data_IF_522750000838
#
_entry.id   IF_522750000838
#
_cell.length_a   1.000
_cell.length_b   1.000
_cell.length_c   1.000
_cell.angle_alpha   90.00
_cell.angle_beta   90.00
_cell.angle_gamma   90.00
#
_symmetry.space_group_name_H-M   'P 1'
#
loop_
_entity.id
_entity.type
_entity.pdbx_description
1 polymer ?
#
# COMPACT_ATOMS: atom_id res chain seq x y z
N UNK A 1 -16.52 -11.65 -82.02
CA UNK A 1 -15.20 -10.82 -81.11
C UNK A 1 -16.02 -10.52 -80.00
N UNK A 2 -16.69 -10.92 -78.66
CA UNK A 2 -17.05 -10.19 -77.52
C UNK A 2 -16.61 -10.80 -76.54
N UNK A 3 -15.53 -10.44 -75.49
CA UNK A 3 -14.86 -10.84 -74.42
C UNK A 3 -15.68 -10.40 -73.28
N UNK A 4 -16.49 -11.40 -72.29
CA UNK A 4 -17.03 -10.90 -71.44
C UNK A 4 -15.90 -10.79 -70.29
N UNK A 5 -15.92 -9.37 -69.69
CA UNK A 5 -14.80 -9.45 -68.43
C UNK A 5 -15.94 -9.78 -67.03
N UNK A 6 -15.31 -11.66 -66.35
CA UNK A 6 -16.35 -11.68 -65.06
C UNK A 6 -15.57 -10.63 -63.65
N UNK A 7 -16.07 -9.63 -63.29
CA UNK A 7 -15.18 -9.33 -62.05
C UNK A 7 -16.07 -10.33 -60.85
N UNK A 8 -15.02 -10.55 -60.13
CA UNK A 8 -15.43 -11.65 -59.02
C UNK A 8 -14.62 -10.91 -57.82
N UNK A 9 -15.80 -10.17 -57.15
CA UNK A 9 -15.90 -9.32 -56.00
C UNK A 9 -15.11 -10.41 -54.71
N UNK A 10 -14.30 -10.66 -54.14
CA UNK A 10 -14.02 -11.28 -53.12
C UNK A 10 -14.23 -10.54 -51.97
N UNK A 11 -15.53 -10.67 -51.23
CA UNK A 11 -15.67 -10.07 -50.05
C UNK A 11 -14.74 -10.82 -48.97
N UNK A 12 -13.70 -10.12 -48.33
CA UNK A 12 -12.98 -10.59 -47.31
C UNK A 12 -14.31 -10.25 -46.35
N UNK A 13 -15.10 -11.35 -45.62
CA UNK A 13 -15.23 -10.91 -44.30
C UNK A 13 -13.98 -11.09 -42.94
N UNK A 14 -13.42 -9.64 -42.96
CA UNK A 14 -12.98 -9.77 -41.64
C UNK A 14 -13.90 -10.01 -40.60
N UNK A 15 -13.31 -11.28 -39.59
CA UNK A 15 -14.16 -11.75 -38.83
C UNK A 15 -13.14 -10.71 -37.92
N UNK A 16 -14.00 -9.77 -36.87
CA UNK A 16 -13.35 -9.84 -35.33
C UNK A 16 -13.33 -10.63 -35.21
N UNK A 17 -11.89 -11.73 -34.89
CA UNK A 17 -11.75 -12.11 -33.53
C UNK A 17 -11.08 -11.64 -32.19
N UNK A 18 -12.34 -11.36 -31.83
CA UNK A 18 -11.93 -10.67 -30.65
C UNK A 18 -11.35 -11.62 -29.88
N UNK A 19 -9.95 -11.60 -29.69
CA UNK A 19 -9.62 -12.20 -28.51
C UNK A 19 -10.23 -12.26 -27.03
N UNK A 20 -10.62 -13.57 -27.05
CA UNK A 20 -10.91 -14.25 -25.47
C UNK A 20 -9.60 -13.35 -24.35
N UNK A 21 -10.01 -12.95 -23.59
CA UNK A 21 -9.26 -12.48 -22.66
C UNK A 21 -10.34 -13.60 -21.74
N UNK A 22 -9.53 -14.70 -21.00
CA UNK A 22 -9.89 -15.80 -20.94
C UNK A 22 -10.38 -15.11 -18.82
N UNK A 23 -9.16 -14.62 -18.51
CA UNK A 23 -9.26 -14.01 -17.37
C UNK A 23 -10.01 -12.22 -17.32
N UNK A 24 -11.33 -11.88 -17.37
CA UNK A 24 -12.00 -11.16 -16.80
C UNK A 24 -12.07 -10.69 -15.25
N UNK A 25 -11.35 -11.59 -14.37
CA UNK A 25 -11.85 -11.44 -13.32
C UNK A 25 -13.06 -11.56 -12.75
N UNK A 26 -14.22 -10.85 -13.49
CA UNK A 26 -15.02 -11.63 -13.23
C UNK A 26 -15.75 -12.33 -12.21
N UNK A 27 -15.48 -13.54 -12.53
CA UNK A 27 -15.81 -15.15 -11.24
C UNK A 27 -14.58 -14.92 -9.98
N UNK A 28 -13.97 -14.23 -10.04
CA UNK A 28 -13.19 -14.03 -9.11
C UNK A 28 -13.28 -13.17 -7.89
N UNK A 29 -14.29 -12.20 -7.72
CA UNK A 29 -14.59 -10.73 -7.14
C UNK A 29 -15.78 -11.67 -6.28
N UNK A 30 -15.67 -12.19 -5.19
CA UNK A 30 -16.53 -12.01 -4.45
C UNK A 30 -17.76 -11.47 -3.47
N UNK A 31 -17.09 -10.53 -3.35
CA UNK A 31 -17.53 -9.32 -2.56
C UNK A 31 -17.18 -8.20 -3.52
N UNK A 32 -17.76 -6.50 -3.21
CA UNK A 32 -17.32 -5.73 -3.61
C UNK A 32 -18.03 -4.55 -2.78
N UNK A 33 -17.63 -3.79 -1.82
CA UNK A 33 -18.19 -2.70 -1.01
C UNK A 33 -17.51 -1.64 -0.55
N UNK A 34 -17.86 -0.57 0.08
CA UNK A 34 -17.40 0.66 0.49
C UNK A 34 -17.08 0.20 1.75
N UNK A 35 -15.75 0.36 2.37
CA UNK A 35 -15.14 0.32 3.83
C UNK A 35 -15.83 1.54 4.66
N UNK A 36 -16.62 2.22 4.48
CA UNK A 36 -16.92 3.58 5.03
C UNK A 36 -17.58 4.26 4.09
N UNK A 37 -18.92 5.02 4.50
CA UNK A 37 -19.68 5.89 4.12
C UNK A 37 -18.96 7.75 4.13
N UNK A 38 -19.29 8.94 3.64
CA UNK A 38 -18.74 10.00 3.79
C UNK A 38 -19.14 10.50 5.39
N UNK A 39 -19.48 10.01 5.50
CA UNK A 39 -20.51 10.70 7.42
C UNK A 39 -19.60 9.70 8.17
N UNK A 40 -19.10 8.70 8.36
CA UNK A 40 -18.23 8.26 9.22
C UNK A 40 -16.77 8.65 9.31
N UNK A 41 -16.28 9.57 8.28
CA UNK A 41 -15.23 10.42 8.00
C UNK A 41 -14.69 11.85 8.52
N UNK A 42 -14.33 11.93 8.82
CA UNK A 42 -14.16 13.66 8.58
C UNK A 42 -13.33 14.25 7.42
N UNK A 43 -12.54 13.40 6.81
CA UNK A 43 -11.91 13.70 5.77
C UNK A 43 -12.73 13.23 4.35
N UNK A 44 -12.18 14.48 3.16
CA UNK A 44 -13.09 14.09 1.54
C UNK A 44 -12.05 13.51 0.97
N UNK A 45 -10.40 13.12 1.31
CA UNK A 45 -9.69 12.28 0.50
C UNK A 45 -9.06 11.53 1.39
N UNK A 46 -9.04 10.25 0.34
CA UNK A 46 -7.84 8.96 1.23
C UNK A 46 -7.18 8.43 -0.16
N UNK A 47 -6.41 7.74 0.43
CA UNK A 47 -5.33 7.36 -0.38
C UNK A 47 -4.80 6.19 -0.30
N UNK A 48 -3.40 5.79 -0.94
CA UNK A 48 -1.94 4.31 -1.00
C UNK A 48 -3.11 3.16 0.31
N UNK A 49 -4.44 2.78 0.05
CA UNK A 49 -4.78 1.46 0.97
C UNK A 49 -4.19 0.21 0.77
N UNK A 50 -3.78 -0.51 1.97
CA UNK A 50 -3.70 -2.04 2.24
C UNK A 50 -4.15 -2.72 3.44
N UNK A 51 -4.25 -3.72 3.22
CA UNK A 51 -5.24 -4.86 4.01
C UNK A 51 -4.62 -5.70 4.21
N UNK A 52 -4.91 -6.48 5.53
CA UNK A 52 -4.14 -7.91 5.84
C UNK A 52 -5.83 -8.66 6.87
N UNK A 53 -5.50 -10.18 6.90
CA UNK A 53 -6.16 -11.00 7.48
C UNK A 53 -5.12 -11.13 8.67
N UNK A 54 -6.21 -11.42 9.77
CA UNK A 54 -5.77 -11.59 11.43
C UNK A 54 -6.55 -12.77 11.66
N UNK A 55 -6.59 -13.42 13.02
CA UNK A 55 -7.48 -13.99 13.65
C UNK A 55 -8.96 -13.42 13.48
N UNK A 56 -9.38 -12.07 14.18
CA UNK A 56 -10.13 -11.76 14.01
C UNK A 56 -10.99 -11.22 12.70
N UNK A 57 -10.61 -11.58 11.44
CA UNK A 57 -10.90 -10.67 10.27
C UNK A 57 -9.72 -10.21 9.92
N UNK A 58 -10.64 -9.37 8.60
CA UNK A 58 -9.54 -8.33 7.93
C UNK A 58 -9.67 -7.30 8.82
N UNK A 59 -8.30 -6.32 8.13
CA UNK A 59 -7.90 -5.58 8.43
C UNK A 59 -7.53 -4.53 7.47
N UNK A 60 -7.80 -3.29 7.14
CA UNK A 60 -7.75 -2.59 6.26
C UNK A 60 -7.14 -0.87 6.41
N UNK A 61 -6.07 -0.32 6.30
CA UNK A 61 -5.68 0.42 6.67
C UNK A 61 -5.44 1.75 4.57
N UNK A 62 -4.98 2.73 5.71
CA UNK A 62 -5.20 3.95 4.43
C UNK A 62 -4.92 5.42 4.84
N UNK A 63 -4.19 6.63 4.07
CA UNK A 63 -3.89 7.72 5.12
C UNK A 63 -5.36 8.38 4.23
N UNK A 64 -5.69 9.08 5.17
CA UNK A 64 -6.88 10.52 4.76
C UNK A 64 -6.35 11.64 5.68
N UNK A 65 -7.11 12.71 4.93
CA UNK A 65 -6.88 14.01 5.23
C UNK A 65 -7.54 14.98 4.19
N UNK A 66 -7.70 16.24 4.95
CA UNK A 66 -8.04 17.42 3.79
C UNK A 66 -7.77 17.60 2.03
N UNK A 67 -6.25 17.08 2.29
CA UNK A 67 -5.50 16.88 0.81
C UNK A 67 -4.14 16.15 1.26
N UNK A 68 -3.50 15.43 0.01
CA UNK A 68 -2.70 15.34 0.47
C UNK A 68 -1.68 16.52 0.63
N UNK A 69 -0.53 15.73 1.38
CA UNK A 69 0.30 17.02 2.45
C UNK A 69 0.11 17.46 3.26
N UNK A 70 -1.34 17.82 3.42
CA UNK A 70 -1.80 18.97 4.50
C UNK A 70 -1.46 18.52 5.69
N UNK A 71 -1.05 19.32 6.98
CA UNK A 71 -0.86 19.07 8.25
C UNK A 71 -2.07 17.68 9.34
N UNK A 72 -3.29 17.82 8.42
CA UNK A 72 -4.12 16.66 8.92
C UNK A 72 -4.37 15.50 8.21
N UNK A 73 -3.29 15.31 6.95
CA UNK A 73 -3.85 14.01 6.90
C UNK A 73 -3.15 12.66 7.78
N UNK A 74 -3.96 11.70 8.45
CA UNK A 74 -3.26 10.45 9.04
C UNK A 74 -3.47 9.23 8.42
N UNK A 75 -3.06 8.08 9.43
CA UNK A 75 -3.14 6.97 8.95
C UNK A 75 -4.75 6.62 9.68
N UNK A 76 -5.39 5.71 9.15
CA UNK A 76 -6.95 5.42 9.62
C UNK A 76 -6.99 3.91 9.22
N UNK A 77 -7.70 2.98 10.08
CA UNK A 77 -7.68 1.66 10.01
C UNK A 77 -9.30 1.77 10.12
N UNK A 78 -9.58 0.54 9.38
CA UNK A 78 -11.19 -0.13 9.66
C UNK A 78 -11.01 -1.48 9.96
N UNK A 79 -11.55 -2.04 10.62
CA UNK A 79 -11.48 -3.79 10.93
C UNK A 79 -12.50 -4.69 10.29
N UNK A 80 -13.01 -5.13 9.85
CA UNK A 80 -13.66 -6.40 9.11
C UNK A 80 -14.49 -7.45 10.29
N UNK A 81 -15.20 -7.43 10.98
CA UNK A 81 -15.40 -8.44 11.04
C UNK A 81 -16.49 -8.91 11.43
N UNK A 82 -17.20 -9.92 11.81
CA UNK A 82 -18.78 -10.39 11.73
C UNK A 82 -19.48 -9.68 10.80
N UNK A 83 -18.60 -9.89 9.36
CA UNK A 83 -19.57 -9.54 7.99
C UNK A 83 -19.72 -8.30 7.50
N UNK A 84 -19.25 -6.83 8.47
CA UNK A 84 -19.12 -6.03 8.45
C UNK A 84 -17.63 -5.13 8.79
N UNK A 85 -17.86 -3.86 8.33
CA UNK A 85 -16.50 -3.27 8.63
C UNK A 85 -16.92 -2.26 9.94
N UNK A 86 -15.89 -2.05 10.60
CA UNK A 86 -16.21 -1.10 11.85
C UNK A 86 -16.21 0.54 10.70
N UNK A 87 -16.19 1.25 12.17
CA UNK A 87 -16.27 2.79 12.15
C UNK A 87 -15.09 3.07 11.87
N UNK A 88 -14.63 4.09 11.37
CA UNK A 88 -12.63 4.32 10.57
C UNK A 88 -12.55 4.58 12.10
N UNK A 89 -10.96 4.19 12.74
CA UNK A 89 -10.55 4.89 13.95
C UNK A 89 -9.22 5.67 13.02
N UNK A 90 -8.35 6.49 13.86
CA UNK A 90 -7.05 7.10 13.30
C UNK A 90 -5.81 6.83 14.41
N UNK A 91 -5.33 5.50 14.10
CA UNK A 91 -4.48 5.07 15.09
C UNK A 91 -2.76 6.20 14.57
N UNK A 92 -2.62 6.63 13.64
CA UNK A 92 -1.69 7.73 13.78
C UNK A 92 -1.75 8.87 12.96
N UNK A 93 -1.63 10.27 13.94
CA UNK A 93 -1.99 11.42 13.48
C UNK A 93 -0.52 12.01 13.43
N UNK A 94 0.42 11.97 13.37
CA UNK A 94 1.79 12.97 12.97
C UNK A 94 2.03 14.21 14.22
N UNK A 95 1.50 13.80 14.95
CA UNK A 95 1.35 15.23 16.53
C UNK A 95 2.40 14.97 16.82
N UNK A 96 3.32 16.00 16.96
CA UNK A 96 4.61 15.99 17.63
C UNK A 96 5.02 16.73 18.46
N UNK A 97 4.53 16.76 19.69
CA UNK A 97 3.99 18.38 20.35
C UNK A 97 3.15 19.53 20.15
N UNK A 98 3.58 20.53 20.25
CA UNK A 98 2.65 21.20 19.26
C UNK A 98 2.05 21.53 17.55
N UNK A 99 3.24 21.02 16.81
CA UNK A 99 3.21 20.45 15.52
C UNK A 99 2.77 19.21 14.80
N UNK A 100 1.75 18.86 14.03
CA UNK A 100 1.20 17.79 12.98
C UNK A 100 2.11 17.71 11.74
N UNK A 101 2.67 16.63 11.72
CA UNK A 101 2.60 16.45 10.09
C UNK A 101 1.81 15.43 9.80
N UNK A 102 2.21 15.47 7.97
CA UNK A 102 1.11 14.75 7.54
C UNK A 102 1.83 12.71 7.69
N UNK A 103 1.06 12.26 7.69
CA UNK A 103 1.01 10.77 7.57
C UNK A 103 1.03 9.79 6.16
N UNK A 104 1.73 9.43 5.59
CA UNK A 104 1.79 8.41 4.34
C UNK A 104 2.13 7.23 4.14
N UNK A 105 1.46 6.27 3.42
CA UNK A 105 2.17 5.20 2.44
C UNK A 105 1.64 4.10 3.96
N UNK A 106 0.50 3.66 4.14
CA UNK A 106 0.78 2.59 5.31
C UNK A 106 0.78 1.10 4.62
N UNK A 107 1.59 0.42 5.81
CA UNK A 107 1.54 -0.99 4.97
C UNK A 107 1.67 -1.50 6.48
N UNK A 108 0.06 -2.63 6.44
CA UNK A 108 0.24 -3.84 7.04
C UNK A 108 0.83 -4.85 6.44
N UNK A 109 1.05 -5.27 7.76
CA UNK A 109 1.92 -6.83 7.83
C UNK A 109 1.40 -7.71 9.48
N UNK A 110 0.76 -8.68 8.90
CA UNK A 110 0.61 -9.53 10.04
C UNK A 110 1.69 -10.49 10.08
N UNK A 111 2.41 -10.84 11.44
CA UNK A 111 3.37 -11.94 11.63
C UNK A 111 2.80 -13.15 12.02
N UNK A 112 1.81 -13.47 12.60
CA UNK A 112 1.07 -14.21 13.05
C UNK A 112 0.90 -14.35 14.60
N UNK A 113 1.72 -13.38 15.27
CA UNK A 113 1.69 -13.14 16.88
C UNK A 113 0.68 -11.63 16.85
N UNK A 114 1.77 -10.35 15.91
CA UNK A 114 1.26 -9.58 15.95
C UNK A 114 1.25 -8.89 14.53
N UNK A 115 0.70 -7.93 15.01
CA UNK A 115 0.26 -6.50 13.53
C UNK A 115 0.90 -5.56 13.39
N UNK A 116 1.96 -5.93 12.51
CA UNK A 116 2.97 -4.37 11.83
C UNK A 116 2.40 -3.30 11.19
N UNK A 117 2.30 -1.93 11.78
CA UNK A 117 1.69 -0.97 10.88
C UNK A 117 2.90 0.27 10.56
N UNK A 118 3.38 -0.40 9.37
CA UNK A 118 4.41 0.80 9.27
C UNK A 118 3.60 2.00 8.46
N UNK A 119 4.49 3.20 8.25
CA UNK A 119 4.15 4.35 7.62
C UNK A 119 4.91 5.57 7.82
N UNK A 120 4.76 6.65 6.49
CA UNK A 120 5.70 7.68 6.79
C UNK A 120 5.08 8.97 7.50
N UNK A 121 6.30 9.73 7.88
CA UNK A 121 5.71 11.03 8.78
C UNK A 121 6.65 11.87 8.81
N UNK A 122 6.15 13.29 7.95
CA UNK A 122 6.70 14.20 7.09
C UNK A 122 6.10 15.14 5.92
N UNK A 123 6.24 16.34 5.87
CA UNK A 123 6.02 17.48 5.09
C UNK A 123 6.27 17.22 3.37
N UNK A 124 7.67 16.29 3.40
CA UNK A 124 8.31 15.83 2.02
C UNK A 124 8.95 14.73 2.16
N UNK A 125 8.93 13.48 0.92
CA UNK A 125 10.20 12.73 0.40
C UNK A 125 11.63 13.09 1.15
N UNK A 126 11.99 14.57 1.06
CA UNK A 126 13.39 14.91 1.67
C UNK A 126 13.60 15.10 3.10
N UNK A 127 12.25 15.29 4.38
CA UNK A 127 12.04 15.78 5.23
C UNK A 127 11.13 14.71 6.24
N UNK A 128 10.88 13.51 5.50
CA UNK A 128 10.03 12.20 6.37
C UNK A 128 10.69 11.40 6.81
N UNK A 129 10.44 10.76 7.58
CA UNK A 129 11.07 9.83 8.70
C UNK A 129 9.59 7.98 8.41
N UNK A 130 10.48 6.83 8.44
CA UNK A 130 9.48 5.77 8.74
C UNK A 130 9.02 5.32 9.93
N UNK A 131 8.12 4.99 10.46
CA UNK A 131 7.53 4.80 11.91
C UNK A 131 6.41 3.21 11.73
N UNK A 132 6.51 2.93 13.22
CA UNK A 132 5.50 1.83 13.08
C UNK A 132 4.92 1.87 14.50
N UNK A 133 4.13 1.49 14.47
CA UNK A 133 2.76 1.03 15.41
C UNK A 133 2.56 -0.38 15.70
N UNK A 134 2.32 -1.06 16.63
CA UNK A 134 2.31 -2.61 16.73
C UNK A 134 0.68 -3.15 17.66
N UNK A 135 -0.06 -3.92 16.88
CA UNK A 135 -1.48 -4.19 17.73
C UNK A 135 -1.13 -5.86 18.45
N UNK A 136 -1.22 -6.02 19.49
CA UNK A 136 -1.36 -7.22 19.96
C UNK A 136 -2.65 -8.33 19.70
N UNK A 137 -3.34 -6.92 19.36
CA UNK A 137 -5.11 -7.77 19.76
C UNK A 137 -6.00 -7.43 18.09
N UNK A 138 -5.22 -7.88 17.32
CA UNK A 138 -5.98 -8.07 16.21
C UNK A 138 -6.34 -6.01 15.50
N UNK A 139 -5.68 -5.21 15.72
CA UNK A 139 -5.32 -3.75 14.98
C UNK A 139 -6.44 -3.22 16.34
N UNK A 140 -7.70 -3.77 17.28
CA UNK A 140 -8.77 -2.66 18.15
C UNK A 140 -7.77 -2.50 19.03
N UNK A 141 -6.35 -2.35 19.32
CA UNK A 141 -5.46 -1.08 20.26
C UNK A 141 -4.09 -1.20 19.51
N UNK A 142 -3.52 0.22 19.74
CA UNK A 142 -2.07 0.49 18.98
C UNK A 142 -0.94 0.58 20.00
N UNK A 143 0.29 0.28 20.00
CA UNK A 143 1.03 0.70 20.67
C UNK A 143 1.55 2.41 20.43
N UNK A 144 2.26 2.81 21.63
CA UNK A 144 2.87 4.55 20.99
C UNK A 144 3.18 4.34 19.31
N UNK A 145 3.53 5.43 18.68
CA UNK A 145 4.49 5.20 17.42
C UNK A 145 6.16 5.08 17.68
N UNK A 146 6.70 4.42 17.07
CA UNK A 146 7.99 4.40 17.14
C UNK A 146 8.21 4.96 16.20
N UNK A 147 9.65 5.95 16.15
CA UNK A 147 10.43 6.21 14.53
C UNK A 147 11.52 5.14 14.27
N UNK A 148 11.68 4.49 13.15
CA UNK A 148 12.61 3.57 13.08
C UNK A 148 13.84 3.86 12.86
N UNK A 149 14.82 3.37 12.83
CA UNK A 149 16.18 4.23 13.10
C UNK A 149 16.84 5.26 11.44
N UNK A 150 17.55 6.38 11.66
CA UNK A 150 18.02 6.87 10.90
C UNK A 150 18.44 6.64 9.38
N UNK A 151 17.98 6.62 8.36
CA UNK A 151 18.01 5.98 7.24
C UNK A 151 16.67 4.97 6.68
N UNK A 152 16.35 4.28 7.79
CA UNK A 152 15.05 3.31 6.91
C UNK A 152 14.20 3.59 7.33
N UNK A 153 13.15 3.58 6.13
CA UNK A 153 11.80 3.62 5.44
C UNK A 153 10.71 2.85 5.96
N UNK A 154 11.22 1.18 6.41
CA UNK A 154 10.27 -0.02 6.18
C UNK A 154 10.03 -0.07 4.91
N UNK A 155 9.07 -1.06 4.62
CA UNK A 155 8.28 -1.13 3.47
C UNK A 155 7.36 0.46 2.76
N UNK A 156 7.78 0.62 1.55
CA UNK A 156 7.12 2.15 1.55
C UNK A 156 5.77 2.04 0.60
N UNK A 157 5.15 0.97 0.01
CA UNK A 157 4.20 0.58 -0.40
C UNK A 157 3.51 -1.74 0.10
N UNK A 158 4.74 -1.82 -0.67
CA UNK A 158 4.20 -3.72 -0.58
C UNK A 158 4.60 -4.15 0.84
N UNK A 159 3.61 -5.20 0.70
CA UNK A 159 3.82 -5.90 2.15
C UNK A 159 5.19 -6.20 2.07
N UNK A 160 6.09 -6.53 3.42
CA UNK A 160 6.92 -7.06 3.63
C UNK A 160 7.29 -8.54 3.26
N UNK A 161 8.09 -9.52 3.09
CA UNK A 161 8.21 -10.95 3.33
C UNK A 161 8.85 -11.40 4.43
N UNK A 162 8.37 -12.49 5.03
CA UNK A 162 8.37 -12.99 6.55
C UNK A 162 9.52 -14.12 5.62
N UNK A 163 11.06 -14.32 5.88
CA UNK A 163 11.54 -15.47 5.43
C UNK A 163 11.89 -16.26 6.28
N UNK A 164 12.48 -17.43 5.89
CA UNK A 164 12.30 -18.99 6.88
C UNK A 164 13.10 -18.32 7.70
N UNK A 165 14.14 -17.87 8.22
CA UNK A 165 15.53 -17.78 9.09
C UNK A 165 14.78 -16.40 9.91
N UNK A 166 13.61 -16.00 9.72
CA UNK A 166 12.59 -14.64 10.44
C UNK A 166 12.87 -13.50 10.26
N UNK A 167 13.58 -12.97 9.27
CA UNK A 167 13.88 -11.98 8.96
C UNK A 167 13.04 -11.19 8.06
N UNK A 168 12.28 -10.51 8.28
CA UNK A 168 11.69 -9.24 7.28
C UNK A 168 12.08 -8.95 6.21
N UNK A 169 11.67 -8.95 5.71
CA UNK A 169 12.17 -8.30 4.22
C UNK A 169 11.43 -6.84 3.43
N UNK A 170 11.70 -6.14 3.67
CA UNK A 170 11.06 -4.87 3.17
C UNK A 170 11.33 -4.05 2.23
N UNK A 171 10.13 -4.26 1.33
CA UNK A 171 10.59 -3.61 -0.03
C UNK A 171 10.25 -2.05 -0.14
N UNK A 172 11.72 -1.25 -0.10
CA UNK A 172 11.78 0.29 0.03
C UNK A 172 12.47 0.49 -1.16
N UNK A 173 11.76 2.11 -0.90
CA UNK A 173 12.83 3.10 -1.40
C UNK A 173 13.32 4.54 -1.17
N UNK A 174 14.28 5.26 -1.50
CA UNK A 174 14.62 6.88 -1.06
C UNK A 174 14.55 7.50 -2.02
N UNK A 175 14.34 8.82 -2.08
CA UNK A 175 14.56 10.00 -3.44
C UNK A 175 15.20 11.07 -3.02
N UNK A 176 16.05 11.04 -1.92
CA UNK A 176 17.39 11.80 -1.57
C UNK A 176 18.76 11.75 -2.99
N UNK A 177 18.79 10.91 -3.08
CA UNK A 177 19.45 10.69 -4.80
C UNK A 177 18.98 10.15 -5.68
N UNK A 178 17.99 10.76 -6.38
CA UNK A 178 17.22 10.44 -7.12
C UNK A 178 16.55 9.11 -6.45
N UNK A 179 15.06 8.66 -7.55
CA UNK A 179 14.30 7.12 -6.66
C UNK A 179 15.42 6.37 -7.27
N UNK A 180 15.91 5.38 -5.83
CA UNK A 180 16.36 3.95 -5.18
C UNK A 180 15.99 3.07 -4.62
N UNK A 181 15.52 1.96 -5.31
CA UNK A 181 14.92 0.90 -4.78
C UNK A 181 16.13 -0.24 -4.21
N UNK A 182 15.64 -0.85 -3.25
CA UNK A 182 16.23 -1.39 -2.16
C UNK A 182 15.78 -2.28 -1.34
N UNK A 183 16.22 -3.25 -0.96
CA UNK A 183 15.60 -3.71 0.50
C UNK A 183 16.01 -3.64 1.80
N UNK A 184 14.97 -3.29 2.70
CA UNK A 184 15.37 -3.08 4.44
C UNK A 184 15.15 -4.30 4.61
N UNK A 185 15.70 -5.02 5.74
CA UNK A 185 15.55 -6.17 6.60
C UNK A 185 15.32 -6.07 8.14
N UNK A 186 14.91 -6.58 8.80
CA UNK A 186 14.92 -6.39 10.22
C UNK A 186 14.70 -8.14 10.76
N UNK A 187 15.12 -8.43 11.38
CA UNK A 187 15.17 -9.71 12.10
C UNK A 187 14.45 -9.71 13.59
N UNK A 188 13.74 -8.72 13.82
CA UNK A 188 13.22 -8.61 15.16
C UNK A 188 11.80 -7.25 14.64
N UNK A 189 11.67 -7.24 13.48
CA UNK A 189 9.91 -6.95 13.71
C UNK A 189 10.02 -5.19 13.97
N UNK A 190 11.15 -4.94 13.57
CA UNK A 190 10.95 -3.57 13.54
C UNK A 190 12.30 -2.65 14.48
N UNK A 191 13.06 -3.39 14.98
CA UNK A 191 13.53 -2.66 16.33
C UNK A 191 15.21 -2.36 15.63
N UNK A 192 15.78 -3.11 15.01
CA UNK A 192 17.12 -3.19 14.39
C UNK A 192 16.75 -4.03 12.82
N UNK A 193 18.12 -2.72 11.73
CA UNK A 193 17.47 -2.88 10.28
C UNK A 193 19.01 -2.88 9.93
N UNK A 194 19.20 -3.48 8.54
CA UNK A 194 19.66 -3.35 7.84
C UNK A 194 19.29 -3.30 6.08
N UNK A 195 20.22 -2.91 5.62
CA UNK A 195 19.71 -2.72 3.63
C UNK A 195 20.72 -2.72 3.06
N UNK A 196 20.31 -3.20 1.80
CA UNK A 196 20.99 -3.54 0.83
C UNK A 196 21.56 -1.94 -0.12
N UNK A 197 22.71 -2.49 -0.96
CA UNK A 197 23.07 -1.48 -1.77
C UNK A 197 21.53 -1.22 -2.66
N UNK A 198 21.73 -0.09 -3.58
CA UNK A 198 20.74 0.16 -4.70
C UNK A 198 20.30 -0.90 -5.50
N UNK A 199 19.28 -1.09 -5.65
CA UNK A 199 18.85 -2.04 -7.06
C UNK A 199 18.75 -2.20 -8.31
N UNK A 200 18.39 -0.33 -8.27
CA UNK A 200 18.24 0.05 -9.84
C UNK A 200 19.51 1.11 -9.83
N UNK A 201 19.61 1.64 -11.12
CA UNK A 201 20.55 2.68 -11.69
C UNK A 201 19.63 3.99 -11.19
N UNK A 202 20.20 5.11 -11.67
CA UNK A 202 19.64 6.52 -11.84
C UNK A 202 18.26 6.67 -12.95
N UNK A 203 18.88 5.42 -14.51
CA UNK A 203 18.19 5.58 -15.04
C UNK A 203 16.54 5.29 -15.33
N UNK A 204 16.88 4.80 -14.22
CA UNK A 204 15.56 3.48 -13.92
C UNK A 204 14.54 4.27 -12.55
N UNK A 205 13.75 5.20 -13.12
CA UNK A 205 12.55 5.65 -12.15
C UNK A 205 11.36 4.80 -11.43
N UNK A 206 12.35 4.20 -10.74
CA UNK A 206 11.46 3.16 -9.94
C UNK A 206 11.21 3.55 -8.14
N UNK A 207 10.70 4.16 -7.87
CA UNK A 207 10.11 4.43 -6.36
C UNK A 207 9.20 3.93 -5.57
N UNK A 208 8.52 2.68 -6.05
CA UNK A 208 7.66 1.98 -5.31
C UNK A 208 7.38 0.23 -6.29
N UNK A 209 8.09 -0.37 -5.83
CA UNK A 209 8.48 -1.58 -6.49
C UNK A 209 7.65 -2.65 -6.17
N UNK A 210 6.63 -3.14 -7.07
CA UNK A 210 5.65 -3.61 -6.54
C UNK A 210 5.74 -5.01 -6.89
#
# INVERSE_FOLDING_TARGET
MNKIILFVCILISCGTLTAQQPFRGEQCITVKEFIYQPEDVAFPSCHASTIAETDGGLIAAWFGGTAEKNPDVGIWTSRFTGGKWAIPEEPANGIRGDKRYPCWHPVLFNSGDELLLFFKVGSSPSEWWGELIVSCDNGISWSAPRKLPEGFMGPVKNKPVLLDNGVLLCPSSSEHDGWRVHMEMTPDFGMTWTMTEPLNDKSISANQPS
#
